data_IF_790609315559
#
_entry.id   IF_790609315559
#
_cell.length_a   1.000
_cell.length_b   1.000
_cell.length_c   1.000
_cell.angle_alpha   90.00
_cell.angle_beta   90.00
_cell.angle_gamma   90.00
#
_symmetry.space_group_name_H-M   'P 1'
#
loop_
_entity.id
_entity.type
_entity.pdbx_description
1 polymer ?
#
# COMPACT_ATOMS: atom_id res chain seq x y z
N UNK A 1 -18.52 34.58 -29.84
CA UNK A 1 -18.38 35.52 -29.23
C UNK A 1 -16.79 35.74 -28.42
N UNK A 2 -15.76 35.93 -29.10
CA UNK A 2 -14.14 35.98 -28.64
C UNK A 2 -13.93 37.22 -27.94
N UNK A 3 -13.20 36.72 -26.64
CA UNK A 3 -12.54 38.15 -26.26
C UNK A 3 -11.05 37.66 -25.61
N UNK A 4 -9.83 37.55 -26.88
CA UNK A 4 -8.95 37.34 -26.03
C UNK A 4 -8.43 38.67 -25.38
N UNK A 5 -7.41 38.24 -24.01
CA UNK A 5 -6.28 39.56 -23.93
C UNK A 5 -5.60 38.46 -22.95
N UNK A 6 -4.05 38.69 -23.50
CA UNK A 6 -3.21 39.73 -24.18
C UNK A 6 -1.74 39.11 -23.52
N UNK A 7 -1.03 38.99 -24.26
CA UNK A 7 0.08 38.06 -24.22
C UNK A 7 1.14 39.46 -24.11
N UNK A 8 2.17 39.51 -22.89
CA UNK A 8 3.52 40.57 -23.03
C UNK A 8 4.57 39.67 -22.95
N UNK A 9 5.75 39.31 -23.91
CA UNK A 9 7.04 39.06 -23.81
C UNK A 9 7.97 39.36 -23.64
N UNK A 10 8.94 38.69 -22.77
CA UNK A 10 10.17 39.68 -22.14
C UNK A 10 11.35 39.08 -22.27
N UNK A 11 12.25 38.86 -23.56
CA UNK A 11 13.14 38.31 -23.52
C UNK A 11 14.45 38.95 -22.88
N UNK A 12 15.40 37.86 -22.29
CA UNK A 12 16.84 38.53 -21.76
C UNK A 12 17.69 37.29 -22.28
N UNK A 13 18.28 37.59 -22.74
CA UNK A 13 19.29 36.32 -23.68
C UNK A 13 20.79 36.16 -22.44
N UNK A 14 21.08 34.76 -22.21
CA UNK A 14 22.83 34.75 -22.46
C UNK A 14 23.39 35.48 -21.70
N UNK A 15 24.77 34.40 -20.88
CA UNK A 15 26.20 34.07 -22.11
C UNK A 15 26.63 32.01 -21.15
N UNK A 16 26.48 31.51 -22.02
CA UNK A 16 27.55 30.44 -21.98
C UNK A 16 28.70 30.45 -21.43
N UNK A 17 29.83 30.12 -20.68
CA UNK A 17 31.15 29.71 -20.46
C UNK A 17 31.27 28.58 -20.48
N UNK A 18 32.02 27.95 -21.68
CA UNK A 18 33.07 26.77 -21.47
C UNK A 18 34.47 27.67 -22.51
N UNK A 19 35.55 26.70 -22.21
CA UNK A 19 35.82 25.60 -21.54
C UNK A 19 37.51 26.27 -20.96
N UNK A 20 38.36 25.32 -20.61
CA UNK A 20 39.57 25.07 -20.82
C UNK A 20 40.18 23.87 -20.53
N UNK A 21 40.96 22.94 -20.69
CA UNK A 21 41.81 21.43 -20.97
C UNK A 21 42.95 22.17 -20.28
N UNK A 22 43.47 22.00 -19.18
CA UNK A 22 44.94 20.82 -18.61
C UNK A 22 45.11 20.20 -18.08
N UNK A 23 46.43 19.18 -19.13
CA UNK A 23 46.51 18.14 -18.73
C UNK A 23 48.32 18.51 -17.42
N UNK A 24 48.33 17.72 -16.65
CA UNK A 24 50.02 17.32 -16.59
C UNK A 24 49.70 16.22 -15.90
N UNK A 25 50.96 15.33 -16.23
CA UNK A 25 51.46 13.80 -15.72
C UNK A 25 52.25 13.69 -14.68
N UNK A 26 51.71 12.53 -13.85
CA UNK A 26 53.45 12.26 -13.62
C UNK A 26 54.46 12.34 -12.52
N UNK A 27 54.69 11.73 -11.86
CA UNK A 27 55.37 11.47 -10.67
C UNK A 27 55.41 10.41 -9.90
N UNK A 28 55.09 9.05 -9.50
CA UNK A 28 56.16 7.87 -9.60
C UNK A 28 56.93 8.47 -7.87
N UNK A 29 57.00 7.49 -6.85
CA UNK A 29 57.77 6.68 -6.05
C UNK A 29 56.78 5.70 -5.64
N UNK A 30 57.28 4.48 -5.35
CA UNK A 30 58.17 3.49 -6.01
C UNK A 30 58.56 2.15 -5.01
N UNK A 31 59.18 1.04 -5.77
CA UNK A 31 59.59 -0.25 -4.99
C UNK A 31 58.28 -1.35 -4.91
N UNK A 32 59.04 -1.91 -5.91
CA UNK A 32 58.85 -3.86 -5.58
C UNK A 32 57.96 -4.65 -5.73
N UNK A 33 57.70 -5.87 -6.60
CA UNK A 33 57.58 -6.80 -6.09
C UNK A 33 57.57 -8.10 -5.57
N UNK A 34 56.15 -8.07 -6.45
CA UNK A 34 55.44 -9.48 -7.17
C UNK A 34 55.46 -10.87 -5.51
N UNK A 35 53.99 -11.08 -5.16
CA UNK A 35 53.89 -12.88 -4.69
C UNK A 35 52.34 -12.25 -4.60
N UNK A 36 50.95 -13.40 -4.91
CA UNK A 36 50.13 -13.66 -5.86
C UNK A 36 49.17 -13.54 -4.56
N UNK A 37 47.96 -12.51 -4.96
CA UNK A 37 46.42 -12.84 -4.61
C UNK A 37 45.86 -12.57 -5.58
N UNK A 38 44.27 -12.96 -5.88
CA UNK A 38 43.54 -12.73 -6.61
C UNK A 38 42.79 -11.63 -6.45
N UNK A 39 42.05 -10.94 -7.76
CA UNK A 39 41.39 -9.63 -7.70
C UNK A 39 40.29 -9.74 -6.24
N UNK A 40 40.61 -8.74 -5.23
CA UNK A 40 39.66 -9.08 -4.21
C UNK A 40 38.95 -7.72 -4.50
N UNK A 41 36.86 -8.46 -4.69
CA UNK A 41 36.04 -7.54 -5.32
C UNK A 41 36.15 -6.39 -3.88
N UNK A 42 36.74 -5.19 -5.10
CA UNK A 42 36.31 -3.87 -4.22
C UNK A 42 34.80 -3.74 -3.89
N UNK A 43 34.50 -3.49 -2.71
CA UNK A 43 33.04 -3.36 -2.29
C UNK A 43 32.38 -1.87 -2.81
N UNK A 44 31.50 -1.72 -3.68
CA UNK A 44 30.92 -0.60 -4.45
C UNK A 44 29.93 0.02 -3.08
N UNK A 45 30.19 0.64 -2.63
CA UNK A 45 29.38 1.80 -1.64
C UNK A 45 27.92 1.69 -1.88
N UNK A 46 27.28 1.14 -3.16
CA UNK A 46 25.93 1.44 -3.41
C UNK A 46 25.80 0.01 -2.77
N UNK A 47 25.65 -1.22 -2.39
CA UNK A 47 25.12 -2.73 -1.92
C UNK A 47 24.34 -2.67 -1.00
N UNK A 48 23.98 -1.50 -0.30
CA UNK A 48 22.90 -1.75 1.34
C UNK A 48 21.97 -2.66 0.99
N UNK A 49 20.73 -2.54 -0.32
CA UNK A 49 19.82 -2.29 -0.71
C UNK A 49 19.72 -4.21 -1.16
N UNK A 50 20.02 -4.50 -1.85
CA UNK A 50 20.50 -5.61 -2.69
C UNK A 50 20.13 -6.80 -1.48
N UNK A 51 20.76 -6.44 -0.53
CA UNK A 51 20.54 -7.77 0.40
C UNK A 51 19.58 -8.02 1.93
N UNK A 52 18.38 -7.42 1.48
CA UNK A 52 17.52 -7.49 2.52
C UNK A 52 16.82 -8.89 2.25
N UNK A 53 17.52 -10.15 2.84
CA UNK A 53 16.62 -11.16 2.47
C UNK A 53 15.42 -10.99 2.94
N UNK A 54 14.79 -11.13 1.58
CA UNK A 54 12.81 -11.41 1.51
C UNK A 54 12.33 -11.04 0.54
N UNK A 55 11.42 -11.31 0.08
CA UNK A 55 10.52 -10.67 -0.88
C UNK A 55 9.76 -9.25 0.06
N UNK A 56 9.85 -9.39 1.31
CA UNK A 56 9.29 -8.54 1.91
C UNK A 56 9.19 -6.97 1.27
N UNK A 57 8.41 -6.22 1.77
CA UNK A 57 8.29 -4.94 1.81
C UNK A 57 9.40 -3.78 2.76
N UNK A 58 10.26 -2.72 2.07
CA UNK A 58 11.01 -2.04 2.67
C UNK A 58 10.57 -0.79 3.12
N UNK A 59 9.43 -0.54 2.75
CA UNK A 59 8.45 0.60 3.21
C UNK A 59 7.25 0.47 3.38
N UNK A 60 6.41 0.19 4.21
CA UNK A 60 5.44 -0.24 4.35
C UNK A 60 4.26 1.00 5.18
N UNK A 61 2.83 1.32 4.45
CA UNK A 61 2.21 2.36 5.39
C UNK A 61 0.78 1.25 5.77
N UNK A 62 0.06 0.98 6.67
CA UNK A 62 -1.11 0.44 6.73
C UNK A 62 -2.17 1.01 7.47
N UNK A 63 -3.28 0.54 7.15
CA UNK A 63 -4.08 1.64 8.96
C UNK A 63 -4.30 0.31 9.47
N UNK A 64 -4.39 0.19 10.82
CA UNK A 64 -4.73 -0.71 11.76
C UNK A 64 -5.98 -0.33 12.40
N UNK A 65 -6.80 -0.82 12.81
CA UNK A 65 -7.94 -1.16 13.43
C UNK A 65 -8.70 -0.22 13.15
N UNK A 66 -9.96 0.70 13.67
CA UNK A 66 -10.75 1.21 13.20
C UNK A 66 -11.96 0.69 13.50
N UNK A 67 -12.96 1.96 13.33
CA UNK A 67 -14.52 0.76 13.62
C UNK A 67 -15.14 0.46 12.10
N UNK A 68 -14.50 -0.90 11.89
CA UNK A 68 -14.62 -1.64 10.81
C UNK A 68 -15.18 -3.40 11.41
N UNK A 69 -15.60 -3.83 9.90
CA UNK A 69 -16.03 -5.35 10.14
C UNK A 69 -14.21 -6.17 10.06
N UNK A 70 -14.43 -7.78 10.98
CA UNK A 70 -13.05 -8.28 10.68
C UNK A 70 -13.02 -8.66 9.42
N UNK A 71 -13.94 -8.90 8.45
CA UNK A 71 -13.79 -9.19 7.06
C UNK A 71 -13.38 -8.03 6.45
N UNK A 72 -13.61 -6.90 6.77
CA UNK A 72 -12.87 -5.38 5.70
C UNK A 72 -11.68 -5.34 6.29
N UNK A 73 -11.07 -5.86 7.91
CA UNK A 73 -9.92 -5.49 8.22
C UNK A 73 -9.27 -6.21 7.41
N UNK A 74 -9.34 -8.07 7.72
CA UNK A 74 -8.79 -8.96 6.75
C UNK A 74 -8.82 -8.73 5.17
N UNK A 75 -9.84 -7.53 4.45
CA UNK A 75 -9.65 -7.32 2.70
C UNK A 75 -8.80 -6.19 3.11
N UNK A 76 -8.32 -5.52 4.06
CA UNK A 76 -8.22 -4.19 3.67
C UNK A 76 -6.66 -4.24 3.50
N UNK A 77 -5.78 -3.57 2.25
CA UNK A 77 -4.54 -3.28 1.38
C UNK A 77 -3.78 -2.48 2.18
N UNK A 78 -2.39 -2.57 2.23
CA UNK A 78 -1.91 -1.66 2.75
C UNK A 78 -2.09 -0.38 1.80
N UNK A 79 -1.94 0.91 2.65
CA UNK A 79 -1.94 2.11 1.77
C UNK A 79 -0.61 2.55 0.59
N UNK A 80 0.74 2.32 1.20
CA UNK A 80 1.50 1.79 0.22
C UNK A 80 2.28 0.53 0.59
N UNK A 81 2.87 0.00 -0.24
CA UNK A 81 4.16 -0.83 -0.04
C UNK A 81 4.99 -0.88 -0.97
N UNK A 82 6.35 -0.68 -0.88
CA UNK A 82 7.41 -0.41 -1.53
C UNK A 82 8.57 -1.45 -1.30
N UNK A 83 8.73 -2.21 -2.25
CA UNK A 83 9.76 -3.47 -2.37
C UNK A 83 11.15 -3.19 -2.94
N UNK A 84 12.34 -3.88 -2.59
CA UNK A 84 13.40 -3.61 -2.75
C UNK A 84 13.75 -3.77 -4.45
N UNK A 85 12.74 -4.47 -4.81
CA UNK A 85 12.91 -4.24 -6.82
C UNK A 85 11.91 -3.06 -6.84
N UNK A 86 11.93 -2.30 -6.58
CA UNK A 86 11.27 -0.83 -7.25
C UNK A 86 10.44 -0.80 -7.26
N UNK A 87 9.33 -1.80 -6.61
CA UNK A 87 8.07 -2.29 -6.94
C UNK A 87 7.23 -1.25 -6.04
N UNK A 88 6.31 -0.40 -6.38
CA UNK A 88 5.20 0.01 -5.40
C UNK A 88 4.12 -0.02 -5.72
N UNK A 89 2.95 -1.07 -4.95
CA UNK A 89 1.69 -1.02 -4.86
C UNK A 89 1.08 -0.04 -3.64
N UNK A 90 0.06 0.11 -4.55
CA UNK A 90 -1.09 1.21 -3.45
C UNK A 90 -2.36 0.93 -4.40
N UNK A 91 -3.49 1.49 -3.74
CA UNK A 91 -4.53 1.64 -3.92
C UNK A 91 -4.91 2.39 -5.09
N UNK A 92 -5.48 2.73 -6.40
CA UNK A 92 -5.99 3.73 -7.40
C UNK A 92 -6.94 4.55 -7.29
N UNK A 93 -7.09 5.60 -7.85
CA UNK A 93 -8.71 6.12 -8.06
C UNK A 93 -9.68 5.00 -7.96
N UNK A 94 -10.33 5.00 -7.39
CA UNK A 94 -12.21 4.74 -7.52
C UNK A 94 -13.27 5.28 -7.91
N UNK A 95 -13.94 4.53 -9.24
CA UNK A 95 -15.55 5.20 -9.38
C UNK A 95 -16.52 5.73 -8.14
N UNK A 96 -16.78 6.70 -8.42
CA UNK A 96 -17.62 7.21 -6.85
C UNK A 96 -19.06 6.17 -7.59
N UNK A 97 -19.41 5.46 -7.33
CA UNK A 97 -20.89 4.41 -8.04
C UNK A 97 -21.42 3.99 -7.05
N UNK A 98 -22.10 3.22 -6.76
CA UNK A 98 -22.64 2.47 -5.75
C UNK A 98 -23.75 1.39 -6.18
N UNK A 99 -23.56 0.38 -6.04
CA UNK A 99 -22.85 -0.50 -5.61
C UNK A 99 -20.78 -0.18 -6.27
N UNK A 100 -19.87 -0.48 -5.53
CA UNK A 100 -18.71 -0.28 -6.18
C UNK A 100 -18.17 -1.65 -6.94
N UNK A 101 -17.19 -1.82 -7.72
CA UNK A 101 -16.81 -2.75 -8.34
C UNK A 101 -16.20 -3.82 -7.24
N UNK A 102 -16.03 -5.19 -7.36
CA UNK A 102 -16.18 -6.33 -6.45
C UNK A 102 -14.20 -6.22 -5.98
N UNK A 103 -13.26 -6.17 -6.84
CA UNK A 103 -12.30 -6.10 -7.04
C UNK A 103 -11.81 -4.28 -6.40
N UNK A 104 -10.45 -4.35 -5.82
CA UNK A 104 -10.03 -3.09 -5.74
C UNK A 104 -9.19 -2.56 -6.75
N UNK A 105 -9.29 -1.27 -6.73
CA UNK A 105 -8.19 -0.63 -8.33
C UNK A 105 -6.92 -0.61 -7.61
N UNK A 106 -6.40 -1.40 -7.68
CA UNK A 106 -4.86 -1.49 -7.05
C UNK A 106 -3.88 -1.71 -8.07
N UNK A 107 -2.93 -0.80 -7.89
CA UNK A 107 -1.97 -0.28 -9.16
C UNK A 107 -0.30 -0.65 -8.93
N UNK A 108 0.54 -1.07 -9.77
CA UNK A 108 1.75 -1.17 -9.53
C UNK A 108 2.69 0.25 -10.25
N UNK A 109 3.36 0.53 -9.84
CA UNK A 109 4.64 1.45 -10.48
C UNK A 109 6.13 0.62 -10.07
N UNK A 110 6.27 1.08 -10.96
CA UNK A 110 8.33 1.26 -10.85
C UNK A 110 8.82 1.99 -11.04
N UNK A 111 9.77 2.26 -9.82
CA UNK A 111 10.90 3.18 -9.56
C UNK A 111 12.29 2.72 -9.48
N UNK A 112 13.56 3.73 -9.71
CA UNK A 112 14.61 2.78 -9.52
C UNK A 112 15.07 2.48 -8.00
N UNK A 113 16.14 1.76 -7.75
CA UNK A 113 16.91 1.44 -6.56
C UNK A 113 17.17 2.54 -5.96
N UNK A 114 17.50 3.38 -6.42
CA UNK A 114 17.97 5.19 -6.20
C UNK A 114 16.83 6.01 -5.23
N UNK A 115 15.29 5.61 -5.48
CA UNK A 115 14.07 6.18 -5.69
C UNK A 115 13.56 5.45 -4.04
N UNK A 116 14.25 4.14 -4.04
CA UNK A 116 13.41 2.79 -2.90
C UNK A 116 14.22 3.63 -1.77
N UNK A 117 15.98 3.87 -1.76
CA UNK A 117 16.58 4.15 -0.88
C UNK A 117 16.05 5.29 -0.21
N UNK A 118 15.89 6.05 -1.01
CA UNK A 118 15.45 7.87 -0.46
C UNK A 118 14.01 7.74 -0.58
N UNK A 119 13.66 6.64 -1.03
CA UNK A 119 11.88 6.40 0.17
C UNK A 119 12.20 5.84 1.28
N UNK A 120 13.19 5.16 1.84
CA UNK A 120 13.68 4.82 2.82
C UNK A 120 14.09 5.48 3.41
N UNK A 121 14.99 6.37 2.93
CA UNK A 121 16.55 8.14 4.30
C UNK A 121 15.28 8.60 4.72
N UNK A 122 13.81 8.86 3.38
CA UNK A 122 13.05 9.94 3.79
C UNK A 122 11.93 9.08 4.97
N UNK A 123 11.89 7.86 5.45
CA UNK A 123 11.14 7.50 6.39
C UNK A 123 11.76 7.55 7.56
N UNK A 124 12.94 7.33 7.59
CA UNK A 124 13.80 7.09 8.86
C UNK A 124 14.18 8.67 9.47
N UNK A 125 13.94 9.57 8.68
CA UNK A 125 14.04 11.03 8.87
C UNK A 125 13.08 11.36 9.78
N UNK A 126 12.02 10.89 9.12
CA UNK A 126 10.55 11.29 9.77
C UNK A 126 10.15 10.70 11.09
N UNK A 127 11.16 9.93 11.21
CA UNK A 127 11.19 9.87 12.34
C UNK A 127 10.50 8.00 12.83
N UNK A 128 10.68 6.96 11.39
CA UNK A 128 9.98 5.82 11.60
C UNK A 128 10.30 4.79 12.41
N UNK A 129 10.26 4.36 13.71
CA UNK A 129 11.14 3.55 14.55
C UNK A 129 12.15 4.05 15.66
N UNK A 130 12.08 5.15 15.77
CA UNK A 130 12.43 6.52 16.35
C UNK A 130 12.20 6.16 18.27
N UNK A 131 10.78 5.61 18.10
CA UNK A 131 10.17 5.97 19.33
C UNK A 131 9.86 7.33 20.12
N UNK A 132 9.61 8.57 19.06
CA UNK A 132 8.82 9.57 19.22
C UNK A 132 7.63 9.39 20.07
N UNK A 133 7.38 10.63 20.64
CA UNK A 133 5.46 10.32 21.16
C UNK A 133 4.78 11.08 19.75
N UNK A 134 3.93 10.77 19.31
CA UNK A 134 3.14 11.14 18.60
C UNK A 134 1.47 11.44 19.87
N UNK A 135 1.75 11.42 20.78
CA UNK A 135 0.28 11.64 21.17
C UNK A 135 -0.84 11.13 21.31
N UNK A 136 -2.07 10.74 22.18
CA UNK A 136 -3.20 10.00 22.35
C UNK A 136 -4.20 10.85 21.84
N UNK A 137 -4.67 11.31 20.67
CA UNK A 137 -5.86 12.57 20.57
C UNK A 137 -7.39 11.89 21.25
N UNK A 138 -8.11 12.57 22.04
CA UNK A 138 -9.33 11.79 22.03
C UNK A 138 -10.73 11.75 21.35
N UNK A 139 -10.15 10.98 20.20
CA UNK A 139 -10.74 10.44 19.10
C UNK A 139 -11.02 8.80 19.17
N UNK A 140 -12.40 8.31 19.22
CA UNK A 140 -13.16 7.50 19.28
C UNK A 140 -13.35 6.65 17.60
N UNK A 141 -13.07 5.77 17.92
CA UNK A 141 -13.23 4.51 16.14
C UNK A 141 -12.42 5.27 14.79
N UNK A 142 -11.87 5.60 15.32
CA UNK A 142 -10.45 6.05 14.43
C UNK A 142 -9.33 4.76 14.05
N UNK A 143 -9.08 5.19 12.61
CA UNK A 143 -7.82 3.96 12.70
C UNK A 143 -6.25 4.78 12.71
N UNK A 144 -5.85 3.72 12.98
CA UNK A 144 -3.88 4.49 13.36
C UNK A 144 -3.48 3.90 11.74
N UNK A 145 -2.65 5.05 11.48
CA UNK A 145 -1.65 4.74 10.01
C UNK A 145 -0.50 4.28 11.21
N UNK A 146 0.17 2.96 10.95
CA UNK A 146 1.27 2.19 10.79
C UNK A 146 2.25 2.67 9.86
N UNK A 147 3.13 2.77 10.13
CA UNK A 147 4.95 2.72 9.28
C UNK A 147 5.27 1.53 9.74
N UNK A 148 5.81 1.15 8.52
CA UNK A 148 6.88 0.18 8.68
C UNK A 148 7.71 0.24 7.89
N UNK A 149 9.35 0.08 8.62
CA UNK A 149 10.38 0.58 7.56
C UNK A 149 11.40 -0.51 7.87
N UNK A 150 11.82 -1.03 6.81
CA UNK A 150 13.25 -2.06 6.99
C UNK A 150 14.66 -1.49 6.60
N UNK A 151 16.19 -0.91 7.49
CA UNK A 151 17.11 -1.03 7.36
C UNK A 151 18.19 -1.98 7.21
N UNK A 152 18.97 -2.17 7.24
CA UNK A 152 20.38 -2.76 7.14
C UNK A 152 20.55 -3.00 9.04
N UNK A 153 20.09 -1.94 9.66
CA UNK A 153 20.30 -1.64 11.07
C UNK A 153 19.00 -2.78 11.89
N UNK A 154 17.63 -2.98 11.11
CA UNK A 154 16.43 -3.77 11.28
C UNK A 154 15.18 -3.39 11.27
N UNK A 155 14.17 -3.64 11.86
CA UNK A 155 13.10 -3.37 11.27
C UNK A 155 12.30 -2.54 12.50
N UNK A 156 11.86 -0.75 11.97
CA UNK A 156 11.75 -0.03 12.82
C UNK A 156 9.65 0.13 12.57
N UNK A 157 9.31 0.33 13.55
CA UNK A 157 7.77 0.74 13.31
C UNK A 157 6.67 1.82 14.22
N UNK A 158 6.92 2.51 13.24
CA UNK A 158 5.82 3.41 14.03
C UNK A 158 3.98 3.48 14.16
N UNK A 159 2.89 4.04 15.06
CA UNK A 159 2.07 3.42 14.73
C UNK A 159 1.15 4.96 15.30
N UNK A 160 0.63 5.78 14.65
CA UNK A 160 0.07 6.97 15.02
C UNK A 160 -1.54 6.83 14.76
N UNK A 161 -2.13 6.46 16.09
CA UNK A 161 -3.81 6.77 16.19
C UNK A 161 -4.39 8.07 15.41
N UNK A 162 -5.41 8.36 14.49
CA UNK A 162 -6.26 9.55 14.24
C UNK A 162 -5.14 10.31 13.43
N UNK A 163 -4.02 9.74 12.74
CA UNK A 163 -3.18 10.46 12.14
C UNK A 163 -3.99 11.59 10.88
N UNK A 164 -4.78 11.30 9.96
CA UNK A 164 -5.87 12.44 9.30
C UNK A 164 -6.56 13.07 10.13
N UNK A 165 -7.29 12.45 10.56
CA UNK A 165 -8.49 12.66 11.55
C UNK A 165 -7.82 13.87 12.63
N UNK A 166 -7.22 13.51 13.36
CA UNK A 166 -6.77 15.08 14.68
C UNK A 166 -6.35 16.62 14.12
N UNK A 167 -6.90 17.02 14.69
CA UNK A 167 -6.80 18.70 14.69
C UNK A 167 -5.65 19.34 15.16
N UNK A 168 -5.19 18.23 15.86
CA UNK A 168 -3.75 18.85 16.99
C UNK A 168 -4.40 19.53 18.78
N UNK A 169 -5.91 18.97 18.78
CA UNK A 169 -6.74 19.43 20.51
C UNK A 169 -6.37 18.26 20.82
N UNK A 170 -5.48 18.69 22.48
CA UNK A 170 -4.71 17.19 23.32
C UNK A 170 -3.60 16.95 23.24
N UNK A 171 -3.04 17.67 22.38
CA UNK A 171 -1.70 17.27 21.67
C UNK A 171 -0.72 18.54 22.12
N UNK A 172 0.49 17.98 22.57
CA UNK A 172 1.51 19.06 22.57
C UNK A 172 1.62 19.65 21.47
N UNK A 173 3.06 21.05 21.32
CA UNK A 173 3.50 21.36 20.14
C UNK A 173 4.52 20.71 19.85
N UNK A 174 5.28 19.47 20.48
CA UNK A 174 6.62 18.94 19.82
C UNK A 174 5.34 17.47 19.53
N UNK A 175 4.62 17.15 19.68
CA UNK A 175 3.49 15.83 19.70
C UNK A 175 3.38 16.51 17.89
N UNK A 176 2.90 17.88 17.94
CA UNK A 176 2.53 18.20 16.56
C UNK A 176 3.41 18.21 15.33
N UNK A 177 4.26 18.72 15.73
CA UNK A 177 5.36 18.73 15.10
C UNK A 177 5.54 17.27 14.23
N UNK A 178 6.05 15.66 15.01
CA UNK A 178 6.15 14.89 14.93
C UNK A 178 4.76 13.86 14.37
N UNK A 179 4.04 14.72 14.16
CA UNK A 179 2.50 13.77 13.39
C UNK A 179 2.79 14.81 12.07
N UNK A 180 3.29 15.86 12.06
CA UNK A 180 3.31 16.82 10.65
C UNK A 180 4.66 15.87 9.95
N UNK A 181 5.57 15.35 10.67
CA UNK A 181 6.79 14.74 9.91
C UNK A 181 6.20 13.45 9.37
N UNK A 182 5.74 12.46 9.88
CA UNK A 182 5.30 11.68 9.35
C UNK A 182 3.87 11.93 8.39
N UNK A 183 2.99 12.84 8.23
CA UNK A 183 1.87 13.31 7.51
C UNK A 183 2.91 13.61 5.97
N UNK A 184 4.01 14.32 6.16
CA UNK A 184 4.68 14.91 5.36
C UNK A 184 4.58 13.45 4.33
N UNK A 185 5.65 12.92 5.17
CA UNK A 185 5.74 11.32 4.35
C UNK A 185 4.90 10.63 3.73
N UNK A 186 3.84 10.67 4.38
CA UNK A 186 2.80 9.31 4.08
C UNK A 186 1.95 10.67 2.29
N UNK A 187 2.33 12.09 2.56
CA UNK A 187 1.59 12.53 1.42
C UNK A 187 2.52 12.25 0.20
N UNK A 188 3.83 12.18 0.54
CA UNK A 188 5.12 11.88 -0.51
C UNK A 188 4.83 10.31 -0.75
N UNK A 189 4.25 9.81 0.26
CA UNK A 189 4.48 8.46 -0.60
C UNK A 189 3.06 7.87 -1.02
N UNK A 190 1.97 8.66 -0.50
CA UNK A 190 0.54 8.55 -1.92
C UNK A 190 0.49 9.42 -3.11
N UNK A 191 1.32 10.77 -3.11
CA UNK A 191 1.85 11.34 -4.23
C UNK A 191 2.97 11.37 -5.33
N UNK A 192 3.19 10.11 -5.52
CA UNK A 192 4.25 9.49 -5.79
C UNK A 192 4.25 10.05 -7.17
N UNK A 193 3.31 9.63 -8.07
CA UNK A 193 3.63 10.54 -9.49
C UNK A 193 3.97 11.65 -9.68
N UNK A 194 3.51 12.64 -8.83
CA UNK A 194 4.36 13.73 -8.53
C UNK A 194 5.64 14.10 -8.44
N UNK A 195 5.97 13.18 -7.43
CA UNK A 195 7.62 13.40 -6.72
C UNK A 195 8.66 12.36 -7.19
N UNK A 196 8.20 11.19 -8.11
CA UNK A 196 9.21 10.63 -8.67
C UNK A 196 8.65 10.32 -9.97
N UNK A 197 7.81 10.39 -10.86
CA UNK A 197 7.39 10.42 -12.30
C UNK A 197 6.80 8.41 -12.03
N UNK A 198 7.32 8.67 -13.53
CA UNK A 198 6.73 7.31 -13.93
C UNK A 198 4.98 6.96 -14.22
N UNK A 199 4.56 6.42 -14.74
CA UNK A 199 2.91 5.70 -15.23
C UNK A 199 3.05 4.77 -14.14
N UNK A 200 1.82 4.90 -13.65
CA UNK A 200 0.54 3.13 -13.14
C UNK A 200 0.09 2.68 -13.92
N UNK A 201 0.42 1.23 -13.72
CA UNK A 201 -0.11 0.24 -14.57
C UNK A 201 -1.23 -0.67 -13.35
N UNK A 202 -1.70 -1.75 -14.02
CA UNK A 202 -2.85 -2.48 -13.04
C UNK A 202 -2.07 -3.28 -12.77
N UNK A 203 -2.11 -3.99 -11.50
CA UNK A 203 -1.25 -5.08 -10.80
C UNK A 203 -1.81 -6.42 -10.93
N UNK A 204 -1.31 -7.40 -11.42
CA UNK A 204 -1.88 -8.36 -11.46
C UNK A 204 -1.27 -9.01 -10.59
N UNK A 205 -2.04 -9.79 -9.59
CA UNK A 205 -1.57 -10.73 -8.29
C UNK A 205 -1.34 -12.04 -8.86
N UNK A 206 -0.48 -12.90 -8.76
CA UNK A 206 -0.58 -14.39 -8.70
C UNK A 206 -1.27 -15.05 -7.63
N UNK A 207 -1.99 -14.60 -6.54
CA UNK A 207 -3.12 -14.98 -5.83
C UNK A 207 -3.92 -14.03 -4.97
N UNK A 208 -4.99 -14.42 -4.71
CA UNK A 208 -6.49 -13.45 -4.54
C UNK A 208 -6.38 -14.29 -2.74
N UNK A 209 -6.48 -14.03 -1.89
CA UNK A 209 -7.51 -14.23 -0.84
C UNK A 209 -8.58 -13.92 -0.82
N UNK A 210 -10.07 -14.44 -0.40
CA UNK A 210 -11.62 -14.14 -0.51
C UNK A 210 -11.86 -14.08 0.64
N UNK A 211 -12.22 -13.24 1.55
CA UNK A 211 -13.00 -13.12 2.88
C UNK A 211 -14.23 -13.10 2.48
N UNK A 212 -15.08 -14.19 3.29
CA UNK A 212 -16.09 -14.71 3.45
C UNK A 212 -16.64 -14.89 4.70
N UNK A 213 -17.76 -14.30 4.44
CA UNK A 213 -18.83 -14.06 5.56
C UNK A 213 -20.41 -14.61 5.01
N UNK A 214 -21.26 -15.21 6.23
CA UNK A 214 -23.07 -15.74 5.66
C UNK A 214 -23.57 -14.04 5.13
N UNK A 215 -24.18 -14.49 4.51
CA UNK A 215 -25.21 -13.31 3.76
C UNK A 215 -26.08 -13.35 4.10
N UNK A 216 -25.99 -12.44 5.09
CA UNK A 216 -27.56 -11.87 6.30
C UNK A 216 -28.22 -11.14 5.43
N UNK A 217 -29.25 -11.98 4.67
CA UNK A 217 -30.43 -11.92 4.36
C UNK A 217 -31.45 -11.05 5.05
N UNK A 218 -31.55 -11.19 6.06
CA UNK A 218 -32.59 -10.78 7.46
C UNK A 218 -32.92 -9.69 7.43
N UNK A 219 -33.52 -8.50 7.11
CA UNK A 219 -33.61 -7.45 7.37
C UNK A 219 -34.54 -7.28 8.92
N UNK A 220 -34.24 -7.07 9.87
CA UNK A 220 -34.96 -6.97 11.11
C UNK A 220 -36.50 -6.47 10.74
N UNK A 221 -37.75 -7.00 11.02
CA UNK A 221 -38.99 -6.58 10.89
C UNK A 221 -38.86 -6.03 12.13
N UNK A 222 -39.31 -4.34 11.86
CA UNK A 222 -39.24 -3.45 12.66
C UNK A 222 -38.35 -2.50 13.03
N UNK A 223 -37.23 -2.37 12.70
CA UNK A 223 -36.09 -1.04 12.60
C UNK A 223 -36.10 0.01 11.99
N UNK A 224 -35.56 1.45 12.32
CA UNK A 224 -36.01 2.54 11.03
C UNK A 224 -34.90 1.66 10.57
N UNK A 225 -35.77 1.75 9.15
CA UNK A 225 -35.10 1.27 7.90
C UNK A 225 -33.85 2.66 7.39
N UNK A 226 -32.40 1.79 7.92
CA UNK A 226 -31.19 2.68 6.83
C UNK A 226 -30.95 2.55 5.41
N UNK A 227 -31.54 3.55 4.25
CA UNK A 227 -31.44 3.39 3.15
C UNK A 227 -30.19 3.00 2.72
N UNK A 228 -29.88 1.63 2.62
CA UNK A 228 -28.66 1.28 2.14
C UNK A 228 -28.63 -0.68 1.73
N UNK A 229 -28.97 -1.11 3.04
CA UNK A 229 -28.73 -2.31 3.41
C UNK A 229 -30.70 -3.14 3.58
N UNK A 230 -31.37 -2.72 4.18
CA UNK A 230 -32.50 -2.83 4.45
C UNK A 230 -33.99 -2.00 4.01
N UNK A 231 -34.02 -1.23 2.98
CA UNK A 231 -34.94 0.08 2.78
C UNK A 231 -34.55 0.55 1.45
N UNK A 232 -33.40 -0.10 0.58
CA UNK A 232 -33.22 0.84 -0.24
C UNK A 232 -33.76 -0.15 -1.48
N UNK A 233 -34.39 0.81 -2.25
CA UNK A 233 -35.15 0.27 -3.39
C UNK A 233 -34.28 0.18 -4.72
N UNK A 234 -32.77 -0.22 -4.38
CA UNK A 234 -31.74 -0.19 -5.30
C UNK A 234 -31.53 -1.52 -5.71
N UNK A 235 -31.37 -1.89 -7.09
CA UNK A 235 -31.60 -2.80 -7.78
C UNK A 235 -30.16 -3.94 -7.32
N UNK A 236 -30.36 -5.04 -6.51
CA UNK A 236 -29.43 -6.00 -5.83
C UNK A 236 -28.82 -6.67 -7.31
N UNK A 237 -27.76 -6.84 -7.04
CA UNK A 237 -26.57 -7.53 -8.03
C UNK A 237 -27.23 -8.99 -8.09
N UNK A 238 -27.58 -9.60 -9.22
CA UNK A 238 -27.97 -10.96 -9.54
C UNK A 238 -26.97 -12.06 -8.68
N UNK A 239 -27.48 -13.21 -7.86
CA UNK A 239 -26.33 -14.27 -7.51
C UNK A 239 -25.67 -14.59 -8.54
N UNK A 240 -24.32 -15.53 -8.07
CA UNK A 240 -23.61 -15.80 -8.73
C UNK A 240 -22.86 -16.99 -8.39
N UNK A 241 -22.45 -18.03 -8.49
CA UNK A 241 -22.31 -18.85 -8.13
C UNK A 241 -20.43 -19.21 -8.11
N UNK A 242 -19.99 -19.46 -6.91
CA UNK A 242 -18.43 -19.37 -6.46
C UNK A 242 -17.60 -19.97 -7.20
N UNK A 243 -16.79 -19.17 -7.79
CA UNK A 243 -15.56 -20.14 -9.12
C UNK A 243 -14.47 -20.58 -8.00
N UNK A 244 -14.48 -20.17 -6.89
CA UNK A 244 -13.17 -20.98 -6.01
C UNK A 244 -13.16 -21.90 -5.20
N UNK A 245 -12.12 -21.71 -4.37
CA UNK A 245 -12.01 -22.88 -3.02
C UNK A 245 -14.14 -23.19 -2.63
N UNK A 246 -13.71 -23.99 -1.73
CA UNK A 246 -14.97 -23.92 -0.55
C UNK A 246 -14.87 -23.15 0.32
N UNK A 247 -15.93 -21.87 0.59
CA UNK A 247 -16.34 -21.19 1.69
C UNK A 247 -16.21 -21.92 2.80
N UNK A 248 -16.11 -21.08 3.84
CA UNK A 248 -15.79 -19.52 3.88
C UNK A 248 -14.29 -20.21 4.03
N UNK A 249 -13.87 -21.53 4.22
CA UNK A 249 -12.44 -21.63 4.24
C UNK A 249 -12.07 -21.94 5.93
N UNK A 250 -10.39 -21.40 6.07
CA UNK A 250 -9.83 -20.84 7.41
C UNK A 250 -10.63 -20.20 8.14
N UNK A 251 -10.79 -20.08 9.52
CA UNK A 251 -11.39 -19.21 10.41
C UNK A 251 -10.29 -17.64 10.73
N UNK A 252 -11.24 -16.72 10.44
CA UNK A 252 -10.94 -15.17 10.39
C UNK A 252 -10.75 -14.77 11.65
N UNK A 253 -11.58 -15.11 12.66
CA UNK A 253 -11.88 -14.73 14.09
C UNK A 253 -12.58 -15.87 14.79
N UNK A 254 -11.76 -16.62 15.64
CA UNK A 254 -12.67 -17.24 16.91
C UNK A 254 -13.86 -17.31 16.82
N UNK A 255 -14.87 -18.37 16.84
CA UNK A 255 -16.47 -18.33 17.28
C UNK A 255 -17.46 -17.42 16.12
N UNK A 256 -16.65 -16.69 14.75
CA UNK A 256 -17.77 -15.99 14.12
C UNK A 256 -17.46 -17.04 12.69
N UNK A 257 -18.78 -17.29 12.08
CA UNK A 257 -18.38 -17.56 10.92
C UNK A 257 -17.69 -16.97 10.03
N UNK A 258 -16.65 -16.12 9.65
CA UNK A 258 -16.28 -15.47 9.06
C UNK A 258 -14.95 -16.06 8.74
N UNK A 259 -14.16 -16.27 7.33
CA UNK A 259 -13.36 -17.11 6.91
C UNK A 259 -12.71 -16.66 5.62
N UNK A 260 -11.53 -17.44 5.35
CA UNK A 260 -10.71 -16.61 4.53
C UNK A 260 -10.06 -17.94 3.71
N UNK A 261 -10.34 -17.90 2.46
CA UNK A 261 -9.69 -18.92 1.40
C UNK A 261 -8.46 -18.37 0.47
N UNK A 262 -7.43 -18.78 0.03
CA UNK A 262 -6.44 -18.67 -0.72
C UNK A 262 -6.42 -19.18 -2.24
N UNK A 263 -7.33 -18.50 -3.00
CA UNK A 263 -6.92 -19.06 -4.64
C UNK A 263 -5.47 -18.71 -5.51
N UNK A 264 -5.10 -19.50 -5.65
CA UNK A 264 -3.87 -19.93 -6.12
C UNK A 264 -3.59 -20.62 -7.77
N UNK A 265 -2.96 -19.71 -8.52
CA UNK A 265 -2.96 -21.00 -9.57
C UNK A 265 -4.26 -20.40 -10.86
N UNK A 266 -5.05 -22.00 -11.53
CA UNK A 266 -5.93 -21.55 -12.13
C UNK A 266 -7.26 -21.56 -11.16
N UNK A 267 -6.94 -21.15 -10.11
CA UNK A 267 -8.67 -20.90 -8.90
C UNK A 267 -8.09 -18.97 -8.96
N UNK A 268 -6.92 -18.40 -9.20
CA UNK A 268 -6.80 -17.55 -9.23
C UNK A 268 -7.29 -16.51 -10.38
N UNK A 269 -7.17 -17.38 -11.12
CA UNK A 269 -7.97 -16.66 -13.44
C UNK A 269 -8.88 -16.76 -12.99
N UNK A 270 -9.50 -18.07 -12.71
CA UNK A 270 -11.06 -18.03 -12.22
C UNK A 270 -11.82 -17.18 -11.78
N UNK A 271 -11.22 -16.80 -10.69
CA UNK A 271 -11.84 -15.95 -9.58
C UNK A 271 -11.71 -14.37 -9.66
N UNK A 272 -10.72 -14.28 -10.35
CA UNK A 272 -10.47 -12.69 -11.07
C UNK A 272 -11.20 -12.44 -12.39
N UNK A 273 -11.55 -13.67 -13.03
CA UNK A 273 -12.26 -13.23 -14.40
C UNK A 273 -13.89 -13.22 -13.31
N UNK A 274 -14.41 -13.78 -12.93
CA UNK A 274 -15.43 -13.65 -12.13
C UNK A 274 -15.51 -12.33 -11.47
N UNK A 275 -14.46 -11.66 -10.50
CA UNK A 275 -14.89 -10.80 -9.77
C UNK A 275 -14.69 -9.33 -10.55
N UNK A 276 -14.00 -9.57 -11.68
CA UNK A 276 -13.96 -8.12 -12.82
C UNK A 276 -15.09 -7.85 -13.35
N UNK A 277 -16.47 -8.61 -13.05
CA UNK A 277 -17.63 -8.53 -13.35
C UNK A 277 -18.67 -8.54 -12.69
N UNK A 278 -18.34 -8.20 -11.21
CA UNK A 278 -19.09 -8.53 -10.14
C UNK A 278 -19.15 -7.14 -9.66
N UNK A 279 -19.96 -6.90 -8.52
CA UNK A 279 -20.22 -5.68 -7.68
C UNK A 279 -19.56 -6.04 -6.10
N UNK A 280 -19.15 -5.36 -5.09
CA UNK A 280 -18.82 -5.39 -4.04
C UNK A 280 -19.85 -5.60 -3.08
N UNK A 281 -21.05 -5.86 -3.56
CA UNK A 281 -22.31 -6.60 -2.43
C UNK A 281 -22.87 -7.71 -3.70
N UNK A 282 -22.38 -8.09 -4.69
CA UNK A 282 -22.84 -9.17 -5.30
C UNK A 282 -22.82 -10.49 -4.36
N UNK A 283 -24.03 -11.03 -4.34
CA UNK A 283 -24.23 -12.51 -3.25
C UNK A 283 -23.22 -13.63 -4.27
N UNK A 284 -22.13 -14.58 -3.30
CA UNK A 284 -22.45 -15.55 -3.65
C UNK A 284 -22.43 -16.87 -3.24
N UNK A 285 -22.96 -18.24 -4.58
CA UNK A 285 -23.26 -19.49 -3.77
C UNK A 285 -22.10 -20.28 -3.61
N UNK A 286 -21.97 -21.13 -2.26
CA UNK A 286 -20.99 -22.06 -2.34
C UNK A 286 -21.84 -23.00 -0.99
N UNK A 287 -21.49 -24.17 -1.40
CA UNK A 287 -22.32 -25.33 -0.46
C UNK A 287 -23.60 -25.03 -0.20
N UNK A 288 -24.43 -24.74 -0.91
CA UNK A 288 -26.26 -24.64 -1.06
C UNK A 288 -26.16 -23.49 0.30
N UNK A 289 -25.18 -22.30 0.61
CA UNK A 289 -24.92 -20.97 1.08
C UNK A 289 -24.83 -19.93 0.27
N UNK A 290 -25.48 -18.80 1.45
CA UNK A 290 -25.11 -17.55 0.40
C UNK A 290 -24.02 -16.93 1.14
N UNK A 291 -23.24 -15.98 0.73
CA UNK A 291 -22.23 -15.35 0.58
C UNK A 291 -21.44 -14.21 0.45
N UNK A 292 -21.44 -13.27 1.39
CA UNK A 292 -20.91 -11.92 1.19
C UNK A 292 -19.08 -12.13 0.96
N UNK A 293 -18.57 -11.77 0.07
CA UNK A 293 -17.14 -12.06 -0.31
C UNK A 293 -16.93 -10.67 -0.46
N UNK A 294 -15.34 -10.49 0.19
CA UNK A 294 -14.07 -9.49 -0.21
C UNK A 294 -13.22 -10.13 -0.99
N UNK A 295 -12.90 -9.84 -1.97
CA UNK A 295 -11.55 -9.80 -2.53
C UNK A 295 -10.52 -9.29 -2.43
N UNK A 296 -9.23 -9.82 -1.70
CA UNK A 296 -8.09 -8.96 -1.45
C UNK A 296 -6.45 -9.49 -2.20
N UNK A 297 -6.70 -8.90 -3.22
CA UNK A 297 -5.16 -9.46 -4.30
C UNK A 297 -4.07 -9.26 -3.13
N UNK A 298 -3.07 -10.47 -3.13
CA UNK A 298 -2.16 -11.03 -2.63
C UNK A 298 -0.96 -9.83 -2.91
N UNK A 299 -0.51 -9.07 -2.44
CA UNK A 299 1.01 -8.42 -2.68
C UNK A 299 2.18 -9.48 -2.77
N UNK A 300 3.52 -9.27 -3.47
CA UNK A 300 4.60 -10.24 -3.32
C UNK A 300 4.97 -10.71 -1.89
N UNK A 301 5.10 -10.07 -0.94
CA UNK A 301 5.67 -10.88 0.49
C UNK A 301 4.52 -11.96 1.38
N UNK A 302 3.25 -11.81 0.48
CA UNK A 302 2.14 -12.06 1.47
C UNK A 302 2.21 -13.92 0.30
N UNK A 303 1.35 -14.73 1.20
CA UNK A 303 1.52 -16.30 0.81
C UNK A 303 -0.12 -16.78 1.04
N UNK A 304 -1.32 -16.07 1.65
CA UNK A 304 -2.30 -16.83 1.87
C UNK A 304 -2.95 -15.67 2.97
N UNK A 305 -4.12 -16.27 3.53
CA UNK A 305 -4.95 -16.53 4.85
C UNK A 305 -4.19 -16.09 5.82
N UNK A 306 -3.11 -16.57 6.28
CA UNK A 306 -2.26 -16.71 7.64
C UNK A 306 -1.89 -15.16 7.37
N UNK A 307 -1.39 -14.92 6.66
CA UNK A 307 -0.69 -13.21 6.60
C UNK A 307 -1.53 -12.13 7.20
N UNK A 308 -2.99 -12.36 6.45
CA UNK A 308 -4.31 -11.73 6.71
C UNK A 308 -4.52 -11.44 8.20
N UNK A 309 -5.00 -12.64 9.05
CA UNK A 309 -4.91 -12.90 10.42
C UNK A 309 -3.82 -11.78 11.35
N UNK A 310 -2.81 -11.84 10.96
CA UNK A 310 -2.24 -11.02 11.42
C UNK A 310 -1.88 -9.18 11.63
N UNK A 311 -2.70 -8.79 10.68
CA UNK A 311 -3.28 -7.41 10.20
C UNK A 311 -4.53 -7.33 10.87
N UNK A 312 -5.41 -8.04 11.37
CA UNK A 312 -6.73 -8.23 11.97
C UNK A 312 -6.61 -7.99 13.29
#
# INVERSE_FOLDING_TARGET
MMTLRGVRLAAVALPLFLPVVAACAGGTTGSDGLRGGGPARTSDPGTVVASAVGHAAVLRVDLAGGLITSQMLAARLPVVSVYPGGQVISEGPQAAIFPGPALPNVQLRRISAADVQRLVDRAVAAGVGAGRDYGEPSLTDVSSTRFTVRTPEGVGTTQVRGLAEADGTGLTAAQQDARRDVQDLLDALTGLSGTLGGDAEPYTPTAVAAIAAPLVSDCPSGGVQSPGFCGGGLPRPAERAWPGPALPGEPLVEGHEVGCVTASGPDTTALLAAARTAMNTTPWTSGGRRWTVHFRPLLPDESGCADLRAAS
#
